data_IF_515839041819
#
_entry.id   IF_515839041819
#
_cell.length_a   1.000
_cell.length_b   1.000
_cell.length_c   1.000
_cell.angle_alpha   90.00
_cell.angle_beta   90.00
_cell.angle_gamma   90.00
#
_symmetry.space_group_name_H-M   'P 1'
#
loop_
_entity.id
_entity.type
_entity.pdbx_description
1 polymer ?
#
# COMPACT_ATOMS: atom_id res chain seq x y z
N UNK A 1 -1.70 -0.97 17.57
CA UNK A 1 -2.69 -0.01 17.07
C UNK A 1 -3.98 -0.54 15.37
N UNK A 2 -4.49 -0.84 15.90
CA UNK A 2 -5.52 -1.27 14.57
C UNK A 2 -4.91 -1.06 13.33
N UNK A 3 -4.65 0.27 12.81
CA UNK A 3 -3.97 0.32 11.47
C UNK A 3 -2.38 -0.53 11.51
N UNK A 4 -1.67 -0.54 12.27
CA UNK A 4 -0.55 -1.45 12.36
C UNK A 4 -0.38 -2.46 11.80
N UNK A 5 -2.06 -3.02 12.31
CA UNK A 5 -2.26 -4.52 11.91
C UNK A 5 -2.51 -4.75 10.28
N UNK A 6 -3.48 -3.90 10.37
CA UNK A 6 -4.37 -3.71 8.90
C UNK A 6 -3.09 -3.43 8.07
N UNK A 7 -1.97 -2.43 7.81
CA UNK A 7 -0.76 -2.06 7.08
C UNK A 7 0.20 -3.29 7.43
N UNK A 8 0.30 -4.29 7.99
CA UNK A 8 1.06 -5.50 8.17
C UNK A 8 0.26 -6.27 7.42
N UNK A 9 -0.66 -6.24 7.78
CA UNK A 9 -1.63 -7.62 6.15
C UNK A 9 -1.67 -7.24 4.95
N UNK A 10 -1.59 -5.81 4.87
CA UNK A 10 -1.38 -5.32 3.64
C UNK A 10 -0.09 -5.26 2.23
N UNK A 11 0.94 -5.36 3.74
CA UNK A 11 2.05 -5.54 2.90
C UNK A 11 2.74 -7.09 2.89
N UNK A 12 2.26 -8.22 3.52
CA UNK A 12 1.86 -9.43 3.76
C UNK A 12 1.24 -10.05 1.91
N UNK A 13 0.17 -9.07 1.96
CA UNK A 13 -0.26 -9.59 0.36
C UNK A 13 0.29 -9.16 -0.38
N UNK A 14 1.06 -8.34 -0.51
CA UNK A 14 2.13 -7.76 -1.54
C UNK A 14 3.33 -8.85 -1.76
N UNK A 15 3.17 -9.22 -3.31
CA UNK A 15 4.31 -10.29 -3.82
C UNK A 15 5.57 -10.14 -3.27
N UNK A 16 6.37 -10.99 -2.69
CA UNK A 16 7.92 -10.75 -1.92
C UNK A 16 8.77 -9.71 -2.68
N UNK A 17 8.97 -9.72 -3.53
CA UNK A 17 9.81 -8.79 -4.32
C UNK A 17 8.95 -7.50 -4.63
N UNK A 18 7.66 -7.09 -4.14
CA UNK A 18 7.30 -5.62 -4.34
C UNK A 18 7.60 -5.37 -3.26
N UNK A 19 7.31 -6.23 -1.55
CA UNK A 19 7.42 -5.38 -0.42
C UNK A 19 8.89 -5.51 -0.53
N UNK A 20 9.62 -6.45 -0.57
CA UNK A 20 11.23 -6.06 -0.55
C UNK A 20 11.48 -4.66 -0.92
N UNK A 21 11.34 -4.11 -2.42
CA UNK A 21 11.38 -3.16 -3.20
C UNK A 21 11.17 -1.56 -2.14
N UNK A 22 9.24 -1.72 -1.93
CA UNK A 22 8.45 -1.03 -1.28
C UNK A 22 9.52 -0.34 0.16
N UNK A 23 9.72 -1.41 0.97
CA UNK A 23 10.23 -1.58 2.12
C UNK A 23 11.29 -0.42 2.21
N UNK A 24 12.46 -0.77 1.00
CA UNK A 24 13.90 0.00 0.53
C UNK A 24 13.72 1.56 0.53
N UNK A 25 12.84 1.13 -0.52
CA UNK A 25 12.13 2.55 -1.18
C UNK A 25 11.82 3.15 -0.62
N UNK A 26 10.73 2.93 0.07
CA UNK A 26 9.66 3.54 0.84
C UNK A 26 9.13 4.12 2.18
N UNK A 27 10.09 3.02 2.92
CA UNK A 27 9.88 2.88 4.56
C UNK A 27 11.86 3.21 4.77
N UNK A 28 13.03 2.68 4.39
CA UNK A 28 14.11 3.13 4.82
C UNK A 28 14.75 4.40 3.53
N UNK A 29 13.97 4.62 2.85
CA UNK A 29 14.03 5.90 1.80
C UNK A 29 15.45 5.77 1.07
N UNK A 30 15.88 4.47 0.69
CA UNK A 30 16.71 4.53 -0.31
C UNK A 30 16.79 4.32 -1.25
N UNK A 31 17.73 5.48 -2.30
CA UNK A 31 17.68 6.11 -3.83
C UNK A 31 17.38 4.44 -4.74
N UNK A 32 16.66 4.74 -5.70
CA UNK A 32 16.68 3.55 -6.81
C UNK A 32 17.91 3.14 -7.07
N UNK A 33 19.25 3.67 -7.25
CA UNK A 33 20.23 3.01 -7.86
C UNK A 33 20.69 2.09 -6.47
N UNK A 34 20.73 2.42 -5.43
CA UNK A 34 21.03 2.09 -4.16
C UNK A 34 19.85 0.79 -3.93
N UNK A 35 19.35 0.56 -4.12
CA UNK A 35 17.92 -0.29 -4.03
C UNK A 35 18.01 -1.54 -5.19
N UNK A 36 18.38 -0.71 -6.44
CA UNK A 36 18.52 -1.75 -7.62
C UNK A 36 20.26 -2.43 -7.27
N UNK A 37 21.27 -2.23 -6.92
CA UNK A 37 22.27 -2.71 -6.13
C UNK A 37 22.08 -3.70 -5.41
N UNK A 38 21.26 -3.58 -4.27
CA UNK A 38 21.23 -4.08 -3.03
C UNK A 38 20.56 -5.60 -3.06
N UNK A 39 18.91 -5.35 -4.23
CA UNK A 39 18.72 -6.51 -4.99
C UNK A 39 19.06 -7.37 -6.28
N UNK A 40 19.82 -6.86 -7.00
CA UNK A 40 20.78 -7.43 -7.75
C UNK A 40 19.97 -7.45 -9.04
N UNK A 41 19.24 -5.66 -9.02
CA UNK A 41 18.30 -5.37 -9.89
C UNK A 41 18.67 -4.39 -11.11
N UNK A 42 18.00 -4.04 -12.19
CA UNK A 42 18.03 -2.76 -12.84
C UNK A 42 17.15 -1.85 -12.40
N UNK A 43 17.40 -0.59 -12.45
CA UNK A 43 16.85 0.83 -11.98
C UNK A 43 15.23 0.42 -12.52
N UNK A 44 15.47 0.41 -13.66
CA UNK A 44 14.22 0.14 -14.47
C UNK A 44 13.47 -0.92 -13.79
N UNK A 45 13.83 -2.16 -13.71
CA UNK A 45 13.08 -3.04 -12.75
C UNK A 45 12.28 -2.81 -11.21
N UNK A 46 13.26 -1.79 -10.45
CA UNK A 46 12.81 -1.26 -9.26
C UNK A 46 12.06 -0.05 -9.37
N UNK A 47 11.95 0.86 -10.35
CA UNK A 47 11.23 1.64 -10.60
C UNK A 47 9.88 1.10 -11.16
N UNK A 48 9.60 0.47 -11.85
CA UNK A 48 8.35 -0.61 -11.98
C UNK A 48 7.99 -1.25 -11.02
N UNK A 49 8.65 -1.64 -9.99
CA UNK A 49 8.17 -2.68 -8.93
C UNK A 49 7.68 -1.42 -7.51
N UNK A 50 8.30 -0.59 -7.86
CA UNK A 50 7.99 0.63 -6.26
C UNK A 50 6.92 0.99 -7.11
N UNK A 51 6.26 1.50 -8.28
CA UNK A 51 5.02 1.86 -8.63
C UNK A 51 4.17 1.14 -8.41
N UNK A 52 4.44 -0.16 -9.15
CA UNK A 52 3.18 -1.67 -8.92
C UNK A 52 3.37 -1.70 -7.40
N UNK A 53 3.89 -1.39 -6.55
CA UNK A 53 3.72 -1.67 -4.53
C UNK A 53 2.79 -0.89 -4.25
N UNK A 54 3.13 0.68 -4.84
CA UNK A 54 2.04 1.51 -4.35
C UNK A 54 1.05 1.39 -5.10
N UNK A 55 0.43 1.14 -6.00
CA UNK A 55 -0.44 1.20 -6.29
C UNK A 55 -1.43 -0.20 -5.93
N UNK A 56 -1.05 -1.22 -5.31
CA UNK A 56 -1.40 -2.44 -5.16
C UNK A 56 -1.95 -2.15 -3.68
N UNK A 57 -1.20 -1.16 -3.02
CA UNK A 57 -1.44 -0.76 -1.22
C UNK A 57 -2.30 0.21 -1.55
N UNK A 58 -2.18 0.93 -2.02
CA UNK A 58 -3.32 2.12 -2.79
C UNK A 58 -4.65 0.89 -2.75
N UNK A 59 -5.04 0.23 -3.45
CA UNK A 59 -6.09 -0.05 -3.94
C UNK A 59 -6.72 -1.02 -3.06
N UNK A 60 -5.86 -1.82 -2.53
CA UNK A 60 -6.18 -2.51 -0.95
C UNK A 60 -6.10 -1.54 0.51
N UNK A 61 -6.03 -0.58 0.56
CA UNK A 61 -5.94 -0.07 1.96
C UNK A 61 -7.67 1.04 1.42
N UNK A 62 -7.60 1.82 0.01
CA UNK A 62 -8.81 1.82 -0.61
C UNK A 62 -10.27 1.46 -0.20
N UNK A 63 -9.89 0.18 -0.42
CA UNK A 63 -10.88 -1.04 -0.25
C UNK A 63 -11.43 -0.85 1.35
N UNK A 64 -9.94 -1.45 2.20
CA UNK A 64 -10.20 -1.01 3.81
C UNK A 64 -11.34 0.04 4.53
N UNK A 65 -10.79 1.21 3.73
CA UNK A 65 -11.53 2.64 4.07
C UNK A 65 -13.00 2.67 3.78
N UNK A 66 -13.16 2.24 2.63
CA UNK A 66 -14.77 2.13 1.91
C UNK A 66 -15.41 1.07 2.64
N UNK A 67 -14.89 0.09 2.93
CA UNK A 67 -15.49 -1.22 4.10
C UNK A 67 -15.90 -0.24 5.26
N UNK A 68 -14.49 0.39 5.46
CA UNK A 68 -14.99 1.06 7.07
C UNK A 68 -15.86 2.37 7.26
N UNK A 69 -16.12 2.90 6.44
CA UNK A 69 -17.83 3.77 6.07
C UNK A 69 -18.27 3.51 5.84
N UNK A 70 -18.50 2.10 5.07
CA UNK A 70 -20.25 1.20 5.01
C UNK A 70 -20.65 1.27 6.04
N UNK A 71 -19.59 0.18 6.76
CA UNK A 71 -20.43 0.01 8.58
C UNK A 71 -20.66 1.10 9.28
N UNK A 72 -20.33 2.42 8.91
CA UNK A 72 -20.63 3.55 9.83
C UNK A 72 -22.02 3.84 9.41
N UNK A 73 -22.50 3.73 8.40
CA UNK A 73 -23.45 4.53 7.81
C UNK A 73 -24.67 3.71 8.28
N UNK A 74 -24.82 2.47 8.28
CA UNK A 74 -25.77 1.63 9.03
C UNK A 74 -26.55 2.15 10.59
N UNK A 75 -25.77 3.05 10.94
CA UNK A 75 -26.93 4.14 12.23
C UNK A 75 -26.94 5.27 12.27
N UNK A 76 -26.93 5.70 10.94
CA UNK A 76 -26.90 7.17 10.64
C UNK A 76 -28.52 7.30 9.59
N UNK A 77 -29.33 8.10 10.02
CA UNK A 77 -31.31 7.92 9.05
C UNK A 77 -30.72 9.13 7.81
N UNK A 78 -29.69 9.73 7.93
CA UNK A 78 -29.60 10.62 6.99
C UNK A 78 -28.35 11.28 6.78
N UNK A 79 -27.58 10.89 5.39
CA UNK A 79 -26.20 11.06 4.81
C UNK A 79 -26.44 12.10 3.69
N UNK A 80 -25.27 12.81 3.74
CA UNK A 80 -25.43 14.12 2.96
C UNK A 80 -25.23 13.79 1.49
N UNK A 81 -25.77 12.67 0.94
CA UNK A 81 -25.65 12.23 -0.63
C UNK A 81 -27.54 12.52 -0.95
N UNK A 82 -28.28 13.10 0.29
CA UNK A 82 -29.61 13.27 -0.32
C UNK A 82 -29.89 14.60 -0.98
N UNK A 83 -29.43 14.04 -2.65
CA UNK A 83 -30.19 15.44 -3.28
C UNK A 83 -29.21 16.55 -4.19
#
# INVERSE_FOLDING_TARGET
>A
TELQEILRRTLHELGPTLRVVFVLRDIEGLSLEQAAKALGLSVAAVKARSWRARLQLRERLSKYFHQAEEFADVSAPNGPYAS
#
